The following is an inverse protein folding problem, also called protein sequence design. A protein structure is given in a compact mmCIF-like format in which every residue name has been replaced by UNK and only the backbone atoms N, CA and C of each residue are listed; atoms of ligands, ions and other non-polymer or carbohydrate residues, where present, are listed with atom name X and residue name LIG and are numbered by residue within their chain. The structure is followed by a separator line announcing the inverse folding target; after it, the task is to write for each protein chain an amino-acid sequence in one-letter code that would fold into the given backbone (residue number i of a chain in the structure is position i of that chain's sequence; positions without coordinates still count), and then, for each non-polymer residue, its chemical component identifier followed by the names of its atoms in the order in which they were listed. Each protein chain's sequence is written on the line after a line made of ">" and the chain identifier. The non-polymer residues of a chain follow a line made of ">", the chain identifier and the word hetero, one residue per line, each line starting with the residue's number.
data_IF_075675724300
#
_entry.id   IF_075675724300
#
_cell.length_a   1.000
_cell.length_b   1.000
_cell.length_c   1.000
_cell.angle_alpha   90.00
_cell.angle_beta   90.00
_cell.angle_gamma   90.00
#
_symmetry.space_group_name_H-M   'P 1'
#
loop_
_entity.id
_entity.type
_entity.pdbx_description
1 polymer ?
#
# COMPACT_ATOMS: atom_id res chain seq x y z
N UNK A 1 -10.00 -0.48 -9.66
CA UNK A 1 -8.40 -0.80 -9.47
C UNK A 1 -8.89 -1.29 -8.38
N UNK A 2 -8.91 -0.67 -7.28
CA UNK A 2 -8.64 -1.21 -5.83
C UNK A 2 -9.54 -2.76 -5.93
N UNK A 3 -10.99 -2.81 -5.94
CA UNK A 3 -11.34 -3.76 -5.94
C UNK A 3 -10.39 -5.29 -6.43
N UNK A 4 -10.19 -5.22 -7.83
CA UNK A 4 -9.50 -6.17 -8.27
C UNK A 4 -8.18 -6.53 -7.77
N UNK A 5 -7.50 -5.86 -7.04
CA UNK A 5 -6.30 -5.79 -6.10
C UNK A 5 -6.79 -6.60 -5.20
N UNK A 6 -8.03 -6.38 -4.69
CA UNK A 6 -8.12 -7.40 -3.00
C UNK A 6 -8.68 -8.31 -3.36
N UNK A 7 -9.40 -8.61 -4.63
CA UNK A 7 -10.20 -10.02 -5.47
C UNK A 7 -8.71 -10.65 -5.63
N UNK A 8 -8.07 -10.10 -6.31
CA UNK A 8 -6.54 -10.69 -6.79
C UNK A 8 -5.92 -11.27 -5.78
N UNK A 9 -5.60 -10.27 -5.14
CA UNK A 9 -4.58 -11.15 -3.39
C UNK A 9 -5.32 -12.07 -2.67
N UNK A 10 -6.48 -11.84 -1.95
CA UNK A 10 -7.23 -12.73 -1.35
C UNK A 10 -7.17 -14.08 -2.03
N UNK A 11 -8.01 -14.05 -3.37
CA UNK A 11 -7.39 -15.41 -4.17
C UNK A 11 -6.11 -16.15 -4.18
N UNK A 12 -4.91 -15.34 -4.19
CA UNK A 12 -4.05 -16.50 -4.28
C UNK A 12 -3.63 -17.08 -2.87
N UNK A 13 -3.98 -16.13 -2.15
CA UNK A 13 -3.78 -16.27 -0.62
C UNK A 13 -4.91 -17.85 -0.18
N UNK A 14 -5.99 -17.52 -0.50
CA UNK A 14 -6.91 -18.51 -0.30
C UNK A 14 -6.36 -20.27 -0.81
N UNK A 15 -5.73 -19.59 -2.36
CA UNK A 15 -4.79 -21.09 -3.21
C UNK A 15 -3.78 -21.59 -2.35
N UNK A 16 -3.02 -20.71 -1.79
CA UNK A 16 -1.92 -21.05 -0.98
C UNK A 16 -2.31 -21.45 0.44
N UNK A 17 -3.40 -21.52 0.99
CA UNK A 17 -3.72 -21.92 2.14
C UNK A 17 -4.26 -23.50 1.84
N UNK A 18 -4.99 -23.60 0.77
CA UNK A 18 -5.55 -24.47 -0.19
C UNK A 18 -4.79 -25.76 -0.37
N UNK A 19 -3.22 -25.34 -0.66
CA UNK A 19 -2.47 -25.86 -0.92
C UNK A 19 -1.39 -26.74 0.04
N UNK A 20 -1.51 -25.82 1.01
CA UNK A 20 -0.94 -26.32 2.28
C UNK A 20 -2.36 -27.29 2.94
N UNK A 21 -3.03 -27.13 3.04
CA UNK A 21 -4.09 -28.11 3.67
C UNK A 21 -4.04 -29.24 2.92
N UNK A 22 -3.50 -29.72 1.91
CA UNK A 22 -3.62 -30.84 0.82
C UNK A 22 -2.27 -31.08 0.87
N UNK A 23 -1.21 -31.01 1.90
CA UNK A 23 0.30 -30.95 1.74
C UNK A 23 1.05 -30.67 -0.18
N UNK A 24 0.63 -29.24 -0.42
CA UNK A 24 1.25 -29.16 -2.23
C UNK A 24 2.10 -27.93 -1.91
N UNK A 25 3.09 -27.97 -2.70
CA UNK A 25 3.83 -26.58 -2.93
C UNK A 25 3.00 -25.72 -3.65
N UNK A 26 3.41 -24.40 -3.25
CA UNK A 26 2.63 -23.61 -3.79
C UNK A 26 3.84 -22.50 -4.10
N UNK A 27 3.60 -21.52 -5.37
CA UNK A 27 4.08 -20.54 -5.62
C UNK A 27 3.88 -19.22 -5.98
N UNK A 28 3.70 -18.46 -4.96
CA UNK A 28 3.46 -17.07 -5.35
C UNK A 28 3.99 -16.67 -6.68
N UNK A 29 3.77 -15.86 -7.68
CA UNK A 29 4.11 -15.39 -8.94
C UNK A 29 3.32 -14.19 -9.20
N UNK A 30 4.38 -13.00 -9.58
CA UNK A 30 3.57 -12.14 -9.98
C UNK A 30 2.78 -11.83 -10.88
N UNK A 31 1.13 -11.05 -11.06
CA UNK A 31 0.86 -10.97 -12.10
C UNK A 31 0.82 -10.27 -12.72
N UNK A 32 1.91 -9.97 -13.99
CA UNK A 32 2.18 -8.80 -14.89
C UNK A 32 1.02 -8.27 -15.04
N UNK A 33 0.04 -8.85 -16.11
CA UNK A 33 -1.17 -7.60 -16.16
C UNK A 33 -1.86 -6.69 -15.43
N UNK A 34 -1.97 -7.38 -13.94
CA UNK A 34 -2.69 -6.74 -12.60
C UNK A 34 -1.54 -5.77 -12.58
N UNK A 35 -0.41 -6.05 -12.14
CA UNK A 35 0.90 -5.36 -12.12
C UNK A 35 1.03 -3.66 -13.20
N UNK A 36 0.79 -3.71 -14.28
CA UNK A 36 0.33 -3.19 -15.39
C UNK A 36 -0.07 -2.63 -15.69
N UNK A 37 -1.71 -2.62 -15.42
CA UNK A 37 -3.11 -2.45 -15.15
C UNK A 37 -2.77 -1.13 -13.88
N UNK A 38 -2.30 -1.52 -12.65
CA UNK A 38 -2.10 -0.67 -11.53
C UNK A 38 -1.05 0.63 -11.97
N UNK A 39 0.01 0.58 -12.54
CA UNK A 39 1.22 1.12 -13.37
C UNK A 39 0.61 2.19 -13.76
N UNK A 40 -0.40 1.59 -15.01
CA UNK A 40 -0.82 2.28 -16.10
C UNK A 40 -2.27 3.31 -15.51
N UNK A 41 -2.39 3.01 -14.58
CA UNK A 41 -3.54 4.03 -13.62
C UNK A 41 -2.87 5.29 -12.92
N UNK A 42 -1.42 4.13 -12.45
CA UNK A 42 -1.01 5.44 -11.58
C UNK A 42 -0.08 6.78 -12.47
N UNK A 43 0.25 6.26 -13.94
CA UNK A 43 0.71 7.25 -14.57
C UNK A 43 -0.48 7.78 -15.46
N UNK A 44 -1.58 7.59 -15.47
CA UNK A 44 -2.77 8.50 -16.03
C UNK A 44 -2.89 9.91 -15.03
N UNK A 45 -2.75 9.62 -13.82
CA UNK A 45 -3.45 10.66 -12.48
C UNK A 45 -1.98 11.35 -12.63
N UNK A 46 -0.84 11.12 -13.00
CA UNK A 46 0.24 12.00 -12.13
C UNK A 46 1.70 11.25 -13.54
N UNK A 47 1.96 12.24 -14.33
CA UNK A 47 3.16 11.76 -15.04
C UNK A 47 4.45 12.16 -14.75
N UNK A 48 4.33 13.02 -13.49
CA UNK A 48 5.75 13.82 -12.82
C UNK A 48 7.04 12.77 -12.61
N UNK A 49 7.79 13.79 -12.45
CA UNK A 49 9.26 12.93 -12.28
C UNK A 49 9.15 12.35 -10.79
N UNK A 50 8.67 13.07 -9.54
CA UNK A 50 8.22 12.51 -8.29
C UNK A 50 6.90 10.79 -8.45
N UNK A 51 5.77 11.01 -9.09
CA UNK A 51 5.51 9.97 -9.40
C UNK A 51 5.97 8.51 -10.02
N UNK A 52 7.00 9.24 -11.52
CA UNK A 52 7.48 8.28 -11.71
C UNK A 52 8.15 7.50 -11.12
N UNK A 53 9.08 8.18 -9.80
CA UNK A 53 9.74 7.27 -9.20
C UNK A 53 8.73 6.74 -8.33
N UNK A 54 8.06 7.06 -7.53
CA UNK A 54 7.24 5.96 -6.49
C UNK A 54 6.78 5.02 -7.61
N UNK A 55 6.50 4.87 -8.53
CA UNK A 55 6.08 4.00 -9.40
C UNK A 55 7.07 2.94 -9.51
N UNK A 56 7.91 3.43 -10.20
CA UNK A 56 9.41 2.20 -9.89
C UNK A 56 9.39 1.77 -8.49
N UNK A 57 9.68 2.57 -7.59
CA UNK A 57 9.56 1.91 -6.35
C UNK A 57 8.58 0.85 -6.11
N UNK A 58 7.56 1.08 -6.27
CA UNK A 58 6.27 0.35 -6.07
C UNK A 58 6.76 -1.04 -6.73
N UNK A 59 6.60 -0.96 -8.11
CA UNK A 59 7.26 -1.92 -9.03
C UNK A 59 8.07 -3.04 -8.40
N UNK A 60 9.26 -2.07 -8.06
CA UNK A 60 10.34 -3.56 -7.22
C UNK A 60 9.78 -4.04 -6.34
N UNK A 61 9.42 -2.80 -5.51
CA UNK A 61 9.18 -3.31 -4.02
C UNK A 61 7.68 -4.38 -4.14
N UNK A 62 6.95 -4.45 -5.09
CA UNK A 62 5.82 -5.46 -5.40
C UNK A 62 6.60 -6.74 -5.87
N UNK A 63 7.50 -6.80 -6.39
CA UNK A 63 8.16 -8.04 -6.35
C UNK A 63 8.90 -8.55 -5.75
N UNK A 64 9.42 -7.83 -5.05
CA UNK A 64 10.02 -8.47 -3.62
C UNK A 64 9.13 -9.04 -2.34
N UNK A 65 7.84 -8.38 -2.56
CA UNK A 65 6.67 -8.95 -2.03
C UNK A 65 6.50 -10.10 -2.18
N UNK A 66 6.48 -10.65 -3.40
CA UNK A 66 6.19 -12.13 -3.78
C UNK A 66 7.66 -12.95 -3.61
N UNK A 67 8.43 -12.06 -3.68
CA UNK A 67 9.70 -13.19 -2.88
C UNK A 67 9.74 -13.84 -1.33
N UNK A 68 9.28 -12.75 -0.90
CA UNK A 68 9.22 -12.36 0.91
C UNK A 68 8.04 -13.40 1.13
N UNK A 69 7.10 -13.88 0.28
CA UNK A 69 5.92 -14.30 0.65
C UNK A 69 6.19 -16.11 -0.02
N UNK A 70 7.03 -16.54 -0.93
CA UNK A 70 7.60 -17.59 -1.33
C UNK A 70 8.40 -18.11 -0.15
N UNK A 71 9.56 -17.12 -0.19
CA UNK A 71 10.33 -17.87 1.31
C UNK A 71 9.32 -18.29 2.77
N UNK A 72 8.33 -17.47 2.96
CA UNK A 72 7.55 -17.41 4.23
C UNK A 72 6.96 -19.06 3.78
N UNK A 73 6.16 -19.08 3.03
CA UNK A 73 5.37 -20.37 2.41
C UNK A 73 5.88 -21.62 2.45
N UNK A 74 7.15 -21.46 1.72
CA UNK A 74 7.76 -22.80 2.24
C UNK A 74 8.60 -23.04 3.99
N UNK A 75 8.99 -21.84 4.57
CA UNK A 75 9.13 -22.27 5.92
C UNK A 75 7.99 -22.71 6.74
N UNK A 76 6.76 -22.46 6.25
CA UNK A 76 5.74 -22.97 7.16
C UNK A 76 5.51 -24.27 6.50
N UNK A 77 5.12 -24.77 5.12
CA UNK A 77 5.67 -26.09 4.38
C UNK A 77 6.43 -26.79 5.52
N UNK A 78 8.05 -26.68 4.85
CA UNK A 78 8.67 -27.55 5.65
C UNK A 78 8.41 -27.74 7.07
N UNK A 79 7.63 -26.91 8.33
CA UNK A 79 7.44 -26.95 9.22
C UNK A 79 6.60 -27.91 9.58
N UNK A 80 5.01 -27.90 8.68
CA UNK A 80 4.28 -28.64 8.54
C UNK A 80 4.98 -30.14 8.13
N UNK A 81 5.92 -30.56 7.19
CA UNK A 81 6.35 -31.56 7.09
C UNK A 81 7.40 -32.22 7.78
N UNK A 82 8.24 -31.37 8.98
CA UNK A 82 8.41 -31.66 9.63
C UNK A 82 8.51 -32.25 11.12
N UNK A 83 6.57 -32.51 10.99
CA UNK A 83 6.61 -33.46 12.37
C UNK A 83 5.09 -34.05 12.02
N UNK A 84 5.14 -35.08 12.78
CA UNK A 84 3.36 -35.97 12.28
C UNK A 84 2.48 -35.85 13.61
N UNK A 85 2.69 -34.93 14.55
CA UNK A 85 1.59 -34.47 15.19
C UNK A 85 0.48 -33.68 14.74
N UNK A 86 -0.52 -34.48 14.64
CA UNK A 86 -1.88 -33.92 14.35
C UNK A 86 -1.68 -32.35 14.84
N UNK A 87 -1.89 -32.21 16.71
CA UNK A 87 -2.39 -31.23 17.09
C UNK A 87 -1.16 -29.83 16.83
N UNK A 88 0.32 -30.13 16.18
CA UNK A 88 0.97 -29.21 15.96
C UNK A 88 0.25 -28.89 14.11
N UNK A 89 -0.01 -29.64 13.44
CA UNK A 89 0.09 -29.31 12.19
C UNK A 89 -1.05 -28.59 12.06
N UNK A 90 -2.03 -29.02 12.67
CA UNK A 90 -3.52 -28.21 12.88
C UNK A 90 -3.63 -26.36 13.44
N UNK A 91 -2.36 -26.83 14.73
CA UNK A 91 -1.72 -25.29 15.12
C UNK A 91 -1.31 -23.91 13.69
N UNK A 92 -0.36 -24.95 13.03
CA UNK A 92 0.26 -24.57 12.00
C UNK A 92 -0.44 -23.70 11.55
N UNK A 93 -1.42 -25.12 10.78
CA UNK A 93 -2.20 -24.28 9.95
C UNK A 93 -3.32 -22.99 10.42
N UNK A 94 -3.99 -23.58 11.66
CA UNK A 94 -4.67 -21.81 12.02
C UNK A 94 -4.07 -21.14 12.13
N UNK A 95 -2.35 -20.39 12.94
CA UNK A 95 -1.68 -19.87 12.84
C UNK A 95 -1.62 -19.05 11.20
N UNK A 96 -1.52 -19.89 9.80
CA UNK A 96 -1.20 -18.98 8.73
C UNK A 96 -3.10 -19.16 8.34
N UNK A 97 -4.29 -19.50 8.87
CA UNK A 97 -5.45 -18.76 7.89
C UNK A 97 -5.48 -17.52 9.13
N UNK A 98 -4.95 -17.57 9.91
CA UNK A 98 -5.23 -16.56 10.93
C UNK A 98 -4.33 -14.95 10.45
N UNK A 99 -3.16 -15.42 10.09
CA UNK A 99 -2.26 -13.90 10.27
C UNK A 99 -1.60 -13.84 8.36
N UNK A 100 -2.48 -15.00 7.81
CA UNK A 100 -1.93 -14.60 6.52
C UNK A 100 -0.26 -15.24 5.58
N UNK A 101 0.28 -15.22 4.55
CA UNK A 101 1.28 -15.55 4.60
C UNK A 101 2.04 -13.89 4.70
N UNK A 102 3.17 -13.59 5.04
CA UNK A 102 3.80 -12.55 4.86
C UNK A 102 4.77 -12.18 3.72
N UNK A 103 4.02 -11.71 3.14
CA UNK A 103 4.44 -10.44 1.95
C UNK A 103 5.62 -9.77 2.36
N UNK A 104 5.75 -8.97 3.21
CA UNK A 104 6.41 -7.70 3.58
C UNK A 104 6.70 -7.49 5.13
N UNK A 105 7.87 -7.24 5.33
CA UNK A 105 8.39 -6.64 6.84
C UNK A 105 9.19 -5.28 6.86
N UNK A 106 8.15 -4.50 7.99
CA UNK A 106 8.74 -3.52 8.02
C UNK A 106 9.70 -3.14 9.39
N UNK A 107 10.74 -2.45 8.84
CA UNK A 107 11.96 -1.62 9.87
C UNK A 107 11.62 -1.79 11.46
N UNK A 108 9.97 -1.28 11.61
CA UNK A 108 10.03 -1.74 13.63
C UNK A 108 9.76 -3.53 13.46
N UNK A 109 9.55 -4.09 12.95
CA UNK A 109 9.44 -5.42 12.94
C UNK A 109 7.97 -5.74 12.37
N UNK A 110 6.99 -4.88 12.04
CA UNK A 110 5.78 -5.29 11.72
C UNK A 110 5.79 -6.23 10.84
N UNK A 111 4.76 -6.91 10.87
CA UNK A 111 5.15 -7.98 9.61
C UNK A 111 3.55 -8.02 9.11
N UNK A 112 3.58 -8.23 7.81
CA UNK A 112 2.52 -7.89 6.92
C UNK A 112 1.80 -8.90 5.96
N UNK A 113 1.11 -9.52 6.06
CA UNK A 113 0.37 -10.71 4.66
C UNK A 113 0.13 -10.00 3.35
N UNK A 114 0.28 -10.56 2.02
CA UNK A 114 0.70 -10.39 0.70
C UNK A 114 -0.60 -9.23 0.74
N UNK A 115 -1.83 -9.39 1.18
CA UNK A 115 -3.14 -9.07 1.01
C UNK A 115 -3.46 -7.75 1.69
N UNK A 116 -2.87 -7.51 3.29
CA UNK A 116 -3.29 -6.59 4.13
C UNK A 116 -1.87 -5.02 3.15
N UNK A 117 -0.60 -5.59 2.46
CA UNK A 117 0.46 -5.01 2.34
C UNK A 117 0.31 -4.72 0.68
N UNK A 118 -0.59 -5.22 -0.15
CA UNK A 118 -0.26 -5.16 -1.55
C UNK A 118 -1.78 -3.54 -1.55
N UNK A 119 -2.82 -4.18 -0.90
CA UNK A 119 -3.53 -3.72 -0.33
C UNK A 119 -3.52 -1.85 -0.10
N UNK A 120 -3.20 -1.84 1.02
CA UNK A 120 -2.37 -0.57 1.55
C UNK A 120 -1.10 0.18 0.15
N UNK A 121 -0.49 -0.81 -0.15
CA UNK A 121 0.39 0.02 -0.51
C UNK A 121 0.03 0.11 -2.05
N UNK A 122 -1.08 -0.39 -3.01
CA UNK A 122 -1.33 0.57 -3.70
C UNK A 122 -2.25 1.53 -3.36
N UNK A 123 -3.04 1.40 -2.37
CA UNK A 123 -3.72 2.62 -2.21
C UNK A 123 -2.85 3.56 -2.01
N UNK A 124 -1.72 3.41 -1.23
CA UNK A 124 -0.87 4.75 -0.52
C UNK A 124 -0.06 5.26 -2.00
N UNK A 125 -0.44 4.59 -3.11
CA UNK A 125 1.03 5.16 -4.42
C UNK A 125 -0.32 6.12 -5.18
N UNK A 126 -1.55 5.33 -5.08
CA UNK A 126 -2.73 6.14 -5.71
C UNK A 126 -3.09 7.30 -5.09
N UNK A 127 -2.77 7.25 -4.21
CA UNK A 127 -3.02 9.05 -3.23
C UNK A 127 -1.83 10.16 -3.52
N UNK A 128 -0.96 8.97 -3.52
CA UNK A 128 0.21 9.92 -3.60
C UNK A 128 0.55 10.75 -4.85
N UNK A 129 -0.07 9.86 -5.93
CA UNK A 129 0.18 10.19 -7.81
C UNK A 129 -0.74 11.40 -7.33
N UNK A 130 -2.33 11.46 -6.75
CA UNK A 130 -3.32 12.44 -7.14
C UNK A 130 -2.89 13.30 -5.97
N UNK A 131 -2.13 13.65 -4.61
CA UNK A 131 -1.48 14.70 -4.46
C UNK A 131 -0.65 15.45 -4.88
N UNK A 132 0.46 14.28 -5.71
CA UNK A 132 1.62 15.17 -6.73
C UNK A 132 1.09 15.83 -7.71
N UNK A 133 0.04 15.24 -8.56
CA UNK A 133 -1.11 15.65 -9.47
C UNK A 133 -1.67 17.14 -9.12
N UNK A 134 -2.13 17.41 -8.19
CA UNK A 134 -2.55 18.17 -7.23
C UNK A 134 -1.33 19.27 -7.48
N UNK A 135 -0.46 19.20 -6.68
CA UNK A 135 0.87 19.81 -6.25
C UNK A 135 1.48 20.37 -7.76
N UNK A 136 1.41 19.59 -8.53
CA UNK A 136 2.05 20.20 -9.38
C UNK A 136 1.24 21.26 -10.28
N UNK A 137 -0.03 21.01 -10.39
CA UNK A 137 -0.85 22.12 -11.06
C UNK A 137 -0.92 22.95 -9.98
N UNK A 138 -0.36 23.05 -8.78
CA UNK A 138 -0.83 24.49 -8.14
C UNK A 138 0.57 25.15 -8.47
N UNK A 139 1.55 24.96 -8.75
CA UNK A 139 3.00 25.40 -8.89
C UNK A 139 2.87 26.26 -10.55
N UNK A 140 2.27 25.13 -11.36
CA UNK A 140 2.16 25.68 -12.48
C UNK A 140 1.04 27.22 -12.78
N UNK A 141 -0.02 26.80 -11.63
CA UNK A 141 -1.07 28.13 -11.66
C UNK A 141 -0.23 29.52 -10.56
N UNK A 142 0.86 29.13 -10.66
CA UNK A 142 1.77 30.30 -9.78
C UNK A 142 1.25 30.39 -8.14
N UNK A 143 0.29 29.11 -7.54
CA UNK A 143 0.43 28.94 -6.49
C UNK A 143 1.44 28.77 -5.90
N UNK A 144 1.75 29.30 -4.32
CA UNK A 144 2.64 29.51 -3.52
C UNK A 144 1.88 28.01 -2.47
N UNK A 145 0.63 27.83 -2.36
CA UNK A 145 0.13 27.31 -1.25
C UNK A 145 -1.43 26.25 -1.36
N UNK A 146 -1.44 25.12 -0.81
CA UNK A 146 -2.12 24.12 -0.89
C UNK A 146 -3.08 24.20 0.44
N UNK A 147 -4.26 23.59 0.32
CA UNK A 147 -5.01 22.89 1.17
C UNK A 147 -5.20 21.67 1.80
N UNK A 148 -5.21 21.24 2.86
CA UNK A 148 -5.65 19.54 3.50
C UNK A 148 -6.71 19.66 3.60
N UNK A 149 -7.25 18.73 2.56
CA UNK A 149 -8.72 18.23 2.84
C UNK A 149 -9.89 18.30 4.28
N UNK A 150 -10.36 18.27 4.46
CA UNK A 150 -11.98 17.95 5.67
C UNK A 150 -12.36 17.02 5.58
N UNK A 151 -12.24 15.89 6.76
CA UNK A 151 -13.12 14.82 6.72
C UNK A 151 -13.77 14.31 8.28
N UNK A 152 -12.87 15.19 9.07
CA UNK A 152 -13.66 14.95 10.66
C UNK A 152 -12.57 13.75 10.99
N UNK A 153 -10.98 13.94 10.89
CA UNK A 153 -10.16 12.06 10.97
C UNK A 153 -9.87 12.18 12.98
N UNK A 154 -10.39 11.30 13.03
CA UNK A 154 -9.85 11.18 14.44
C UNK A 154 -7.92 10.45 14.38
N UNK A 155 -7.23 10.47 13.52
CA UNK A 155 -5.86 10.21 13.65
C UNK A 155 -5.09 11.52 14.10
N UNK A 156 -3.94 11.28 15.39
CA UNK A 156 -3.18 12.03 16.37
C UNK A 156 -2.23 12.75 14.86
N UNK A 157 -1.78 12.05 13.89
CA UNK A 157 -1.09 12.22 12.98
C UNK A 157 -1.19 13.76 12.24
N UNK A 158 -3.06 13.20 11.76
CA UNK A 158 -3.67 13.91 10.68
C UNK A 158 -4.08 15.32 11.23
N UNK A 159 -4.77 15.01 12.35
CA UNK A 159 -5.76 16.03 13.22
C UNK A 159 -5.12 17.75 13.03
N UNK A 160 -3.53 17.82 13.36
CA UNK A 160 -3.17 18.99 13.45
C UNK A 160 -2.77 19.89 12.17
N UNK A 161 -3.02 18.96 11.03
CA UNK A 161 -3.08 19.68 9.62
C UNK A 161 -4.57 19.57 8.66
N UNK A 162 -5.25 19.25 9.21
CA UNK A 162 -6.74 18.87 8.67
C UNK A 162 -7.18 20.77 8.43
N UNK A 163 -7.74 20.52 7.45
CA UNK A 163 -8.06 21.66 7.03
C UNK A 163 -7.38 23.30 6.48
N UNK A 164 -5.86 23.15 6.94
CA UNK A 164 -5.07 23.79 6.74
C UNK A 164 -4.94 24.79 5.41
N UNK A 165 -4.40 25.52 5.34
CA UNK A 165 -3.58 26.23 4.00
C UNK A 165 -2.41 25.94 4.20
N UNK A 166 -1.38 25.23 3.32
CA UNK A 166 0.10 25.41 4.16
C UNK A 166 0.73 25.72 2.85
N UNK A 167 1.94 26.46 3.01
CA UNK A 167 3.17 26.81 2.13
C UNK A 167 3.67 25.08 1.25
N UNK A 168 4.63 25.18 0.39
CA UNK A 168 5.13 24.39 -0.10
C UNK A 168 6.29 23.54 1.23
N UNK A 169 6.73 24.58 1.26
CA UNK A 169 7.54 23.95 2.65
C UNK A 169 6.81 23.63 3.95
N UNK A 170 5.91 24.20 4.27
CA UNK A 170 4.82 24.11 5.29
C UNK A 170 4.52 22.39 5.03
N UNK A 171 3.99 21.93 3.67
CA UNK A 171 3.21 20.67 3.76
C UNK A 171 4.57 19.67 3.64
N UNK A 172 5.86 20.17 3.30
CA UNK A 172 7.34 18.77 3.69
C UNK A 172 7.18 18.61 5.05
N UNK A 173 7.16 19.91 6.00
CA UNK A 173 7.22 20.09 6.96
C UNK A 173 6.10 18.75 7.86
N UNK A 174 4.82 19.11 7.52
CA UNK A 174 3.65 18.07 7.73
C UNK A 174 3.96 16.95 7.33
N UNK A 175 4.50 16.20 6.31
CA UNK A 175 4.76 15.23 5.82
C UNK A 175 6.05 14.67 6.65
N UNK A 176 6.74 15.11 7.04
CA UNK A 176 8.15 14.75 8.12
C UNK A 176 7.22 14.30 9.16
N UNK A 177 6.02 15.33 9.80
CA UNK A 177 6.12 15.14 10.71
C UNK A 177 4.34 13.45 11.06
N UNK A 178 4.25 13.22 9.61
CA UNK A 178 2.99 11.71 9.67
C UNK A 178 2.19 12.21 8.65
N UNK A 179 2.13 13.57 8.44
CA UNK A 179 0.87 14.05 7.28
C UNK A 179 0.99 12.90 5.69
N UNK A 180 -0.18 12.10 5.35
CA UNK A 180 0.12 11.04 4.51
C UNK A 180 0.41 9.85 4.80
N UNK A 181 0.36 9.69 5.88
CA UNK A 181 0.82 8.27 6.36
C UNK A 181 -0.09 7.05 5.53
N UNK A 182 0.40 5.97 5.28
CA UNK A 182 -0.34 4.54 4.84
C UNK A 182 -1.68 4.67 5.47
N UNK A 183 -2.90 4.67 4.70
CA UNK A 183 -4.30 4.35 4.77
C UNK A 183 -4.42 6.30 5.30
N UNK A 184 -3.51 6.99 4.51
CA UNK A 184 -4.31 8.33 4.93
C UNK A 184 -5.44 8.62 3.91
N UNK A 185 -6.53 9.24 4.26
CA UNK A 185 -7.62 9.86 3.46
C UNK A 185 -7.42 11.09 3.05
N UNK A 186 -6.56 12.11 3.59
CA UNK A 186 -6.29 13.40 2.70
C UNK A 186 -5.98 13.70 1.38
N UNK A 187 -6.40 14.26 0.86
CA UNK A 187 -5.92 14.99 -0.41
C UNK A 187 -5.63 16.47 -0.47
N UNK A 188 -5.11 16.70 -1.37
CA UNK A 188 -4.15 18.28 -1.34
C UNK A 188 -5.36 18.59 -2.48
N UNK A 189 -6.09 20.27 -2.14
CA UNK A 189 -7.23 20.88 -2.86
C UNK A 189 -6.28 22.23 -3.11
N UNK A 190 -6.66 22.70 -4.22
CA UNK A 190 -6.34 24.08 -4.95
C UNK A 190 -6.90 25.24 -3.69
N UNK A 191 -6.09 26.14 -3.44
CA UNK A 191 -6.41 27.21 -2.91
C UNK A 191 -7.11 27.99 -3.74
N UNK A 192 -9.06 28.55 -3.75
CA UNK A 192 -9.32 29.45 -4.28
C UNK A 192 -9.56 30.79 -3.33
N UNK A 193 -8.41 31.46 -4.07
CA UNK A 193 -8.73 33.06 -3.79
C UNK A 193 -10.25 33.53 -3.72
N UNK A 194 -10.99 33.57 -3.02
CA UNK A 194 -12.27 34.60 -2.91
C UNK A 194 -11.82 35.68 -3.75
N UNK A 195 -12.35 35.89 -4.69
CA UNK A 195 -12.30 37.41 -5.76
C UNK A 195 -13.64 38.46 -4.69
N UNK A 196 -13.00 39.36 -4.11
CA UNK A 196 -13.68 40.18 -3.59
C UNK A 196 -14.67 41.43 -4.20
N UNK A 197 -15.72 41.18 -4.56
CA UNK A 197 -16.56 41.58 -5.44
C UNK A 197 -16.40 43.40 -4.53
#
# INVERSE_FOLDING_TARGET
>A
MIENNINYYKKISDEALSSLTSNQKYKFAVNEKLLQNNISNFMKIDDSTASKELIDKYKKDMRKMFNTANIEYNKVFNKLNATDDEVLKQKILNDYADNGIIGFKAKNGARWNIETYSNMYTRHVNNECVRNSVLEQSKKQGKEKVKISTHGTKCDLCKPWEGKILTFEELETAKSAGLFHPNCLHIILFVVERIKF
#
